data_IF_651874863996
#
_entry.id   IF_651874863996
#
_cell.length_a   1.000
_cell.length_b   1.000
_cell.length_c   1.000
_cell.angle_alpha   90.00
_cell.angle_beta   90.00
_cell.angle_gamma   90.00
#
_symmetry.space_group_name_H-M   'P 1'
#
loop_
_entity.id
_entity.type
_entity.pdbx_description
1 polymer ?
#
# COMPACT_ATOMS: atom_id res chain seq x y z
N UNK A 1 -24.88 12.43 15.28
CA UNK A 1 -24.74 12.03 13.99
C UNK A 1 -24.04 10.36 14.07
N UNK A 2 -24.07 9.71 13.17
CA UNK A 2 -23.19 8.21 13.31
C UNK A 2 -22.06 8.27 13.50
N UNK A 3 -20.96 7.68 14.43
CA UNK A 3 -19.62 7.44 14.38
C UNK A 3 -19.21 7.27 13.49
N UNK A 4 -18.06 8.05 13.36
CA UNK A 4 -17.03 7.34 12.16
C UNK A 4 -16.51 6.08 12.03
N UNK A 5 -16.67 5.78 13.05
CA UNK A 5 -16.00 4.16 13.28
C UNK A 5 -17.47 3.18 12.49
N UNK A 6 -18.07 3.75 12.08
CA UNK A 6 -19.15 2.73 11.65
C UNK A 6 -18.65 2.82 10.22
N UNK A 7 -18.41 4.03 9.55
CA UNK A 7 -17.78 3.95 8.26
C UNK A 7 -15.97 3.24 7.64
N UNK A 8 -15.03 3.45 8.68
CA UNK A 8 -13.87 2.76 8.50
C UNK A 8 -13.51 2.03 9.69
N UNK A 9 -12.90 0.66 10.11
CA UNK A 9 -12.67 0.20 10.80
C UNK A 9 -11.11 0.50 11.65
N UNK A 10 -10.69 0.57 12.62
CA UNK A 10 -9.20 1.19 13.20
C UNK A 10 -8.02 1.30 12.41
N UNK A 11 -8.41 0.37 12.35
CA UNK A 11 -6.85 -0.71 11.17
C UNK A 11 -6.84 0.12 10.25
N UNK A 12 -7.63 1.07 9.20
CA UNK A 12 -7.76 1.80 8.42
C UNK A 12 -6.94 3.33 8.80
N UNK A 13 -7.61 4.02 9.83
CA UNK A 13 -7.00 4.86 10.50
C UNK A 13 -6.00 4.90 11.47
N UNK A 14 -5.10 5.00 11.52
CA UNK A 14 -3.62 5.20 12.01
C UNK A 14 -2.73 5.94 11.37
N UNK A 15 -2.54 7.16 12.10
CA UNK A 15 -2.20 8.62 11.33
C UNK A 15 -0.42 8.16 11.51
N UNK A 16 0.34 7.73 10.92
CA UNK A 16 1.63 8.43 9.83
C UNK A 16 1.59 8.10 8.79
N UNK A 17 1.02 9.26 7.80
CA UNK A 17 1.18 9.82 6.07
C UNK A 17 2.36 10.08 6.37
N UNK A 18 3.03 10.27 7.40
CA UNK A 18 4.68 10.66 6.97
C UNK A 18 5.42 9.74 6.09
N UNK A 19 5.99 10.64 5.19
CA UNK A 19 6.41 9.52 4.24
C UNK A 19 7.98 9.42 5.07
N UNK A 20 8.41 7.78 5.13
CA UNK A 20 9.58 7.47 5.61
C UNK A 20 9.05 6.96 7.19
N UNK A 21 7.79 6.77 7.77
CA UNK A 21 7.47 6.75 9.07
C UNK A 21 7.34 5.27 9.06
N UNK A 22 8.08 4.91 10.12
CA UNK A 22 8.14 3.49 10.79
C UNK A 22 6.78 2.82 11.33
N UNK A 23 5.91 3.54 11.13
CA UNK A 23 4.10 3.59 11.57
C UNK A 23 3.50 3.36 10.55
N UNK A 24 4.03 3.34 9.61
CA UNK A 24 3.55 3.03 7.57
C UNK A 24 3.06 1.12 7.90
N UNK A 25 1.93 1.43 6.88
CA UNK A 25 1.21 0.29 7.07
C UNK A 25 1.81 -0.50 5.61
N UNK A 26 1.53 -1.77 4.97
CA UNK A 26 2.67 -2.59 3.86
C UNK A 26 1.83 -2.03 3.12
N UNK A 27 0.90 -2.20 2.71
CA UNK A 27 -0.47 -1.70 1.89
C UNK A 27 -0.31 0.04 1.55
N UNK A 28 -0.09 0.49 2.09
CA UNK A 28 0.64 1.97 2.01
C UNK A 28 1.58 2.27 1.31
N UNK A 29 3.10 1.34 2.01
CA UNK A 29 4.16 0.97 2.02
C UNK A 29 4.47 0.84 0.28
N UNK A 30 3.43 -0.41 -0.26
CA UNK A 30 3.45 -0.95 -1.62
C UNK A 30 3.16 0.15 -2.61
N UNK A 31 2.14 0.74 -2.85
CA UNK A 31 1.43 1.90 -3.30
C UNK A 31 2.49 3.27 -2.89
N UNK A 32 3.02 3.36 -2.27
CA UNK A 32 4.28 4.35 -2.63
C UNK A 32 5.52 3.64 -3.24
N UNK A 33 6.19 2.55 -3.09
CA UNK A 33 6.79 1.95 -3.86
C UNK A 33 6.25 1.61 -5.57
N UNK A 34 5.18 1.60 -5.92
CA UNK A 34 3.97 1.70 -7.21
C UNK A 34 4.32 3.32 -7.63
N UNK A 35 3.85 3.90 -7.00
CA UNK A 35 4.40 5.28 -7.03
C UNK A 35 5.35 6.18 -7.90
N UNK A 36 6.21 5.24 -7.00
CA UNK A 36 7.84 6.23 -7.51
C UNK A 36 8.51 6.07 -8.86
N UNK A 37 8.80 7.41 -9.31
CA UNK A 37 9.67 7.63 -10.71
C UNK A 37 10.36 7.05 -10.58
N UNK A 38 11.09 6.31 -10.18
CA UNK A 38 12.49 6.16 -10.07
C UNK A 38 13.56 5.13 -9.10
N UNK A 39 13.54 4.09 -10.13
CA UNK A 39 13.96 2.69 -10.04
C UNK A 39 13.92 1.49 -9.24
N UNK A 40 12.32 1.24 -8.76
CA UNK A 40 12.16 0.12 -8.37
C UNK A 40 11.15 -0.63 -9.06
N UNK A 41 11.18 -0.47 -10.31
CA UNK A 41 10.36 -1.61 -11.22
C UNK A 41 10.64 -2.92 -11.43
N UNK A 42 12.26 -2.93 -10.77
CA UNK A 42 12.72 -4.58 -10.80
C UNK A 42 12.37 -5.67 -9.87
N UNK A 43 11.57 -4.43 -8.54
CA UNK A 43 10.63 -5.30 -6.86
C UNK A 43 9.78 -5.48 -7.28
N UNK A 44 8.90 -4.27 -7.99
CA UNK A 44 7.63 -4.11 -7.75
C UNK A 44 6.40 -3.40 -8.96
N UNK A 45 5.66 -4.12 -9.64
CA UNK A 45 5.20 -3.30 -10.88
C UNK A 45 3.75 -3.27 -10.70
N UNK A 46 3.24 -2.18 -11.79
CA UNK A 46 1.51 -2.51 -12.06
C UNK A 46 1.58 -3.66 -12.98
N UNK A 47 0.64 -4.45 -12.86
CA UNK A 47 0.09 -5.30 -13.79
C UNK A 47 -1.00 -4.88 -14.97
N UNK A 48 -1.47 -5.90 -15.44
CA UNK A 48 -2.49 -5.51 -16.90
C UNK A 48 -3.80 -5.25 -16.69
N UNK A 49 -3.87 -5.28 -15.52
CA UNK A 49 -5.41 -5.13 -15.05
C UNK A 49 -4.99 -4.00 -13.97
N UNK A 50 -6.49 -3.28 -14.13
CA UNK A 50 -6.44 -1.60 -12.97
C UNK A 50 -6.35 -2.28 -11.76
N UNK A 51 -5.42 -1.37 -10.76
CA UNK A 51 -5.08 -2.24 -9.46
C UNK A 51 -4.22 -3.45 -9.10
N UNK A 52 -3.85 -4.21 -10.59
CA UNK A 52 -3.19 -5.24 -10.30
C UNK A 52 -1.92 -4.88 -10.18
N UNK A 53 -1.14 -5.32 -9.76
CA UNK A 53 0.33 -5.36 -9.27
C UNK A 53 0.89 -6.80 -9.62
N UNK A 54 2.59 -6.87 -9.75
CA UNK A 54 3.59 -8.23 -9.91
C UNK A 54 4.35 -7.49 -8.76
N UNK A 55 5.14 -8.91 -7.87
CA UNK A 55 6.13 -8.59 -7.41
C UNK A 55 7.11 -9.54 -7.67
N UNK A 56 8.10 -8.36 -8.58
CA UNK A 56 9.37 -9.35 -9.29
C UNK A 56 10.19 -10.39 -8.86
N UNK A 57 10.76 -9.12 -7.38
CA UNK A 57 11.76 -9.91 -6.34
C UNK A 57 10.91 -9.68 -4.93
N UNK A 58 10.63 -11.02 -4.28
CA UNK A 58 9.63 -10.63 -3.64
C UNK A 58 10.60 -10.64 -2.41
N UNK A 59 12.13 -10.84 -2.15
CA UNK A 59 13.68 -11.26 -0.86
C UNK A 59 13.53 -9.46 -1.07
N UNK A 60 13.87 -9.03 -2.38
CA UNK A 60 14.44 -7.44 -2.13
C UNK A 60 12.74 -6.17 -1.33
N UNK A 61 11.74 -6.78 -1.92
CA UNK A 61 10.87 -6.32 -1.53
C UNK A 61 10.50 -6.36 0.18
N UNK A 62 10.80 -7.47 0.51
CA UNK A 62 11.13 -7.76 2.07
C UNK A 62 11.78 -7.08 3.11
N UNK A 63 12.87 -6.94 2.05
CA UNK A 63 14.31 -6.27 2.70
C UNK A 63 13.95 -4.60 2.72
N UNK A 64 13.68 -4.14 1.81
CA UNK A 64 13.11 -2.91 1.70
C UNK A 64 11.73 -2.43 2.58
N UNK A 65 10.77 -3.54 3.15
CA UNK A 65 9.76 -3.53 4.04
C UNK A 65 10.52 -3.71 5.58
N UNK A 66 11.51 -4.39 5.45
CA UNK A 66 12.28 -4.77 6.65
C UNK A 66 13.16 -3.48 7.61
N UNK A 67 13.86 -2.70 6.40
CA UNK A 67 14.22 -1.69 6.39
C UNK A 67 13.35 -0.15 6.73
N UNK A 68 12.36 -0.08 6.28
CA UNK A 68 10.93 1.29 6.55
C UNK A 68 10.42 0.30 8.22
N UNK A 69 10.56 -0.73 8.80
CA UNK A 69 10.09 -1.13 9.96
C UNK A 69 11.24 -1.03 10.82
N UNK A 70 12.58 -0.89 10.23
CA UNK A 70 13.61 -1.18 11.22
C UNK A 70 13.57 -3.03 11.82
N UNK A 71 12.87 -4.09 11.19
CA UNK A 71 12.97 -5.27 11.42
C UNK A 71 13.97 -6.27 10.42
N UNK A 72 15.28 -6.15 11.06
CA UNK A 72 16.30 -6.69 10.04
C UNK A 72 15.49 -7.90 9.84
N UNK A 73 15.13 -8.98 10.58
CA UNK A 73 14.48 -10.32 10.20
C UNK A 73 13.35 -10.27 9.09
N UNK A 74 13.33 -9.62 8.43
CA UNK A 74 11.84 -9.41 7.74
C UNK A 74 12.23 -9.93 6.69
N UNK A 75 11.36 -10.94 6.18
CA UNK A 75 11.12 -11.65 5.11
C UNK A 75 9.96 -12.42 4.22
N UNK A 76 10.25 -12.55 2.97
CA UNK A 76 8.94 -12.46 2.12
C UNK A 76 7.90 -13.55 2.68
N UNK A 77 8.10 -14.47 3.70
CA UNK A 77 6.90 -15.27 4.74
C UNK A 77 6.24 -14.74 5.20
N UNK A 78 6.81 -13.60 6.02
CA UNK A 78 6.02 -12.98 6.99
C UNK A 78 5.64 -11.54 6.35
N UNK A 79 6.07 -11.03 5.30
CA UNK A 79 5.39 -10.27 4.69
C UNK A 79 3.93 -10.82 3.89
N UNK A 80 3.91 -11.95 3.25
CA UNK A 80 2.62 -12.09 2.80
C UNK A 80 2.02 -12.92 3.37
N UNK A 81 2.31 -13.44 5.09
CA UNK A 81 1.23 -13.37 5.77
C UNK A 81 0.24 -11.74 6.14
N UNK A 82 0.97 -10.73 6.05
CA UNK A 82 0.43 -9.15 6.46
C UNK A 82 -0.50 -9.42 4.95
N UNK A 83 0.00 -9.67 4.00
CA UNK A 83 -0.69 -9.80 2.55
C UNK A 83 -2.08 -10.04 2.61
N UNK A 84 -1.86 -11.85 3.19
CA UNK A 84 -3.50 -12.51 3.43
C UNK A 84 -4.14 -12.16 4.08
N UNK A 85 -3.73 -11.25 5.43
CA UNK A 85 -4.86 -10.86 6.37
C UNK A 85 -5.47 -9.49 5.34
N UNK A 86 -5.11 -9.05 4.45
CA UNK A 86 -5.64 -8.08 3.32
C UNK A 86 -7.23 -8.09 2.88
N UNK A 87 -6.74 -9.85 2.35
CA UNK A 87 -7.98 -10.51 1.85
C UNK A 87 -9.18 -9.91 2.10
N UNK A 88 -9.36 -10.32 3.56
CA UNK A 88 -10.47 -10.35 4.58
C UNK A 88 -11.00 -9.40 4.73
N UNK A 89 -10.03 -8.22 4.75
CA UNK A 89 -9.90 -7.11 5.01
C UNK A 89 -10.57 -6.16 3.91
N UNK A 90 -10.37 -6.78 2.10
CA UNK A 90 -10.99 -6.21 1.36
C UNK A 90 -10.17 -5.14 1.00
N UNK A 91 -8.71 -4.98 1.28
CA UNK A 91 -8.11 -4.01 1.09
C UNK A 91 -7.57 -4.47 -0.45
N UNK A 92 -6.55 -5.97 -0.56
CA UNK A 92 -5.95 -6.21 -1.65
C UNK A 92 -6.48 -7.72 -1.55
N UNK A 93 -6.36 -8.74 -2.83
CA UNK A 93 -6.54 -9.80 -3.19
C UNK A 93 -5.42 -10.56 -3.85
N UNK A 94 -5.24 -11.84 -3.61
CA UNK A 94 -4.72 -12.69 -4.18
C UNK A 94 -5.27 -12.56 -5.82
N UNK A 95 -4.83 -12.36 -7.00
CA UNK A 95 -5.30 -13.09 -8.25
C UNK A 95 -4.35 -14.61 -8.47
N UNK A 96 -5.60 -14.97 -8.75
CA UNK A 96 -5.85 -16.61 -9.10
C UNK A 96 -4.56 -17.03 -9.89
N UNK A 97 -4.11 -18.18 -10.07
CA UNK A 97 -3.03 -18.47 -11.01
C UNK A 97 -1.97 -17.82 -11.18
N UNK A 98 -2.12 -16.50 -11.05
CA UNK A 98 -0.61 -15.79 -11.62
C UNK A 98 0.38 -15.77 -10.46
N UNK A 99 1.56 -16.22 -10.54
CA UNK A 99 2.91 -15.99 -9.37
C UNK A 99 2.86 -14.77 -8.89
N UNK A 100 2.83 -14.40 -7.52
CA UNK A 100 3.18 -13.23 -6.54
C UNK A 100 2.52 -11.87 -7.31
N UNK A 101 0.99 -11.92 -8.02
CA UNK A 101 0.44 -11.44 -8.18
C UNK A 101 -0.73 -11.23 -7.49
N UNK A 102 -1.41 -9.38 -7.04
CA UNK A 102 -2.10 -9.20 -6.44
C UNK A 102 -2.98 -7.71 -6.81
N UNK A 103 -4.30 -7.50 -6.59
CA UNK A 103 -4.81 -6.49 -6.93
C UNK A 103 -5.45 -5.76 -5.84
N UNK A 104 -5.42 -4.79 -6.05
CA UNK A 104 -5.79 -3.46 -4.64
C UNK A 104 -7.35 -3.65 -5.03
N UNK A 105 -8.66 -3.30 -4.26
CA UNK A 105 -9.45 -3.11 -4.25
C UNK A 105 -10.14 -1.74 -4.28
N UNK A 106 -9.77 -0.70 -5.10
CA UNK A 106 -9.58 0.36 -5.36
C UNK A 106 -11.11 1.20 -5.17
N UNK A 107 -12.00 0.30 -5.67
CA UNK A 107 -13.64 0.63 -5.07
C UNK A 107 -13.92 0.71 -4.25
N UNK A 108 -12.94 -0.01 -2.72
CA UNK A 108 -13.00 0.44 -1.51
C UNK A 108 -12.22 0.99 -0.63
N UNK A 109 -11.08 1.25 -1.12
CA UNK A 109 -10.12 2.22 -1.13
C UNK A 109 -10.43 3.85 -1.60
N UNK A 110 -11.01 3.97 -2.25
CA UNK A 110 -11.87 5.32 -2.74
C UNK A 110 -12.69 5.41 -1.83
N UNK A 111 -13.83 5.02 -0.93
CA UNK A 111 -14.30 5.59 0.15
C UNK A 111 -13.05 6.00 1.22
N UNK A 112 -11.96 5.33 1.73
CA UNK A 112 -10.85 5.70 2.64
C UNK A 112 -10.06 6.53 1.79
N UNK A 113 -10.00 7.09 0.70
CA UNK A 113 -8.80 7.56 0.34
C UNK A 113 -8.83 8.85 -0.26
N UNK A 114 -10.82 9.14 -0.75
CA UNK A 114 -11.46 11.13 -0.90
C UNK A 114 -11.28 11.38 -0.34
N UNK A 115 -10.42 11.33 1.32
CA UNK A 115 -10.51 11.67 2.25
C UNK A 115 -8.97 12.30 2.51
N UNK A 116 -7.76 11.53 1.81
CA UNK A 116 -6.84 11.58 2.12
C UNK A 116 -5.92 12.39 0.56
N UNK A 117 -7.15 12.37 -0.28
CA UNK A 117 -6.37 13.20 -1.82
C UNK A 117 -6.77 14.71 -1.22
N UNK A 118 -7.70 14.87 -0.97
CA UNK A 118 -7.47 16.75 -0.31
C UNK A 118 -6.52 16.92 0.33
N UNK A 119 -5.57 15.94 1.01
CA UNK A 119 -4.33 16.36 1.06
C UNK A 119 -3.21 15.99 0.03
N UNK A 120 -3.33 15.35 -0.86
CA UNK A 120 -2.46 14.76 -1.35
C UNK A 120 -2.74 16.09 -2.51
N UNK A 121 -4.06 16.51 -3.02
CA UNK A 121 -4.37 17.48 -4.06
C UNK A 121 -3.93 18.66 -3.16
N UNK A 122 -4.14 19.39 -2.11
CA UNK A 122 -3.48 20.76 -1.23
C UNK A 122 -1.89 20.60 -1.39
N UNK A 123 -1.29 19.17 -1.58
CA UNK A 123 0.22 18.76 -1.74
C UNK A 123 0.28 19.30 -2.84
N UNK A 124 -0.67 19.11 -4.54
CA UNK A 124 -0.18 19.55 -5.45
C UNK A 124 -0.59 20.61 -5.82
N UNK A 125 -1.40 21.32 -5.30
CA UNK A 125 -1.92 22.83 -5.41
C UNK A 125 -1.27 23.44 -4.87
N UNK A 126 -0.28 23.09 -3.95
CA UNK A 126 0.76 23.83 -3.44
C UNK A 126 2.09 23.65 -4.41
N UNK A 127 3.02 22.67 -5.16
CA UNK A 127 3.69 22.74 -5.84
C UNK A 127 3.21 23.15 -7.21
N UNK A 128 1.59 23.15 -7.92
CA UNK A 128 1.30 24.31 -9.16
C UNK A 128 1.48 25.59 -8.71
N UNK A 129 1.54 26.02 -7.88
CA UNK A 129 1.70 27.65 -7.32
C UNK A 129 2.93 28.11 -7.18
N UNK A 130 3.77 27.91 -7.53
CA UNK A 130 5.37 28.26 -7.84
C UNK A 130 6.15 27.91 -8.78
#
# INVERSE_FOLDING_TARGET
GPSRSVLFPDWAYKPAWSPGSRQVQLWHFLLELLGGSGGQSDTIGWGGEWGEFVIHNPERLARLWGERKGKPHMNYDKLSRALRYYYNKRILHKTKGKRFTYKFNFSKLVLVNMLIWWGLFCLWCRYSSS
#
